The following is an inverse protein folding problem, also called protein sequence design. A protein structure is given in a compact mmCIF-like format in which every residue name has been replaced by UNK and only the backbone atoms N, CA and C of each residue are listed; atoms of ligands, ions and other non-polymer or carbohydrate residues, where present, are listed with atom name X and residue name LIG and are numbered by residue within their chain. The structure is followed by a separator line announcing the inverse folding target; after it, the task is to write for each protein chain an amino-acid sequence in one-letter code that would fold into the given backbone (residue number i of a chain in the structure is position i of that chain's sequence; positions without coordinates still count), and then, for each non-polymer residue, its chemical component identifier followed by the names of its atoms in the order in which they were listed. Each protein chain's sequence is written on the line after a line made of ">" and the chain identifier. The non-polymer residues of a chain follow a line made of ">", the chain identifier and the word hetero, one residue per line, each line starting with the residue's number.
data_IF_804060915885
#
_entry.id   IF_804060915885
#
_cell.length_a   1.000
_cell.length_b   1.000
_cell.length_c   1.000
_cell.angle_alpha   90.00
_cell.angle_beta   90.00
_cell.angle_gamma   90.00
#
_symmetry.space_group_name_H-M   'P 1'
#
loop_
_entity.id
_entity.type
_entity.pdbx_description
1 polymer ?
#
# COMPACT_ATOMS: atom_id res chain seq x y z
N UNK A 1 57.07 17.14 19.33
CA UNK A 1 55.56 17.13 19.36
C UNK A 1 55.32 15.08 19.72
N UNK A 2 56.64 14.85 19.65
CA UNK A 2 56.69 12.82 19.70
C UNK A 2 56.78 12.82 20.75
N UNK A 3 57.86 13.56 22.27
CA UNK A 3 58.18 13.44 22.66
C UNK A 3 57.85 13.03 23.99
N UNK A 4 56.33 14.31 24.29
CA UNK A 4 54.98 14.19 25.06
C UNK A 4 54.25 12.72 25.16
N UNK A 5 54.31 11.83 23.84
CA UNK A 5 53.97 10.34 23.73
C UNK A 5 54.47 9.63 24.39
N UNK A 6 56.05 9.55 24.40
CA UNK A 6 56.86 8.50 24.97
C UNK A 6 57.22 8.66 26.60
N UNK A 7 57.10 9.53 27.20
CA UNK A 7 57.53 9.51 28.61
C UNK A 7 55.96 9.80 29.44
N UNK A 8 54.96 9.90 28.83
CA UNK A 8 54.03 9.74 29.87
C UNK A 8 53.35 8.62 28.96
N UNK A 9 53.21 7.46 29.19
CA UNK A 9 52.71 5.78 28.98
C UNK A 9 51.27 5.65 29.56
N UNK A 10 51.38 6.50 30.74
CA UNK A 10 49.93 6.54 31.45
C UNK A 10 49.05 7.25 30.93
N UNK A 11 49.35 7.92 30.55
CA UNK A 11 48.16 9.03 29.37
C UNK A 11 48.04 8.06 28.28
N UNK A 12 48.82 7.43 27.42
CA UNK A 12 48.83 7.00 26.53
C UNK A 12 48.01 5.77 26.56
N UNK A 13 47.94 5.27 27.45
CA UNK A 13 47.05 3.87 27.74
C UNK A 13 46.03 4.45 28.10
N UNK A 14 45.46 5.70 29.02
CA UNK A 14 44.44 5.82 29.59
C UNK A 14 43.47 6.87 28.07
N UNK A 15 44.36 7.47 27.48
CA UNK A 15 43.90 7.93 26.06
C UNK A 15 42.92 6.82 25.28
N UNK A 16 43.62 5.80 25.21
CA UNK A 16 43.57 4.54 24.60
C UNK A 16 42.36 3.36 25.05
N UNK A 17 42.32 3.45 26.05
CA UNK A 17 41.34 3.31 26.71
C UNK A 17 39.82 4.12 26.81
N UNK A 18 40.33 5.36 26.77
CA UNK A 18 38.59 6.10 26.49
C UNK A 18 38.29 5.74 24.88
N UNK A 19 38.79 5.90 23.50
CA UNK A 19 39.01 5.31 22.37
C UNK A 19 38.11 4.01 22.60
N UNK A 20 38.68 3.06 23.19
CA UNK A 20 38.09 1.83 23.18
C UNK A 20 36.62 1.85 23.70
N UNK A 21 36.81 2.17 24.78
CA UNK A 21 35.60 2.66 25.04
C UNK A 21 34.23 4.01 24.44
N UNK A 22 34.83 4.96 23.85
CA UNK A 22 33.74 5.71 22.65
C UNK A 22 33.58 4.60 21.53
N UNK A 23 34.55 3.50 21.20
CA UNK A 23 34.17 2.63 19.75
C UNK A 23 33.03 1.92 20.26
N UNK A 24 33.06 1.31 21.92
CA UNK A 24 32.44 -0.20 22.42
C UNK A 24 31.05 0.77 22.29
N UNK A 25 31.32 1.95 22.70
CA UNK A 25 29.71 2.81 23.21
C UNK A 25 28.99 2.68 21.89
N UNK A 26 29.72 3.70 21.06
CA UNK A 26 29.34 3.74 19.61
C UNK A 26 29.05 2.86 18.82
N UNK A 27 29.24 1.54 19.11
CA UNK A 27 29.14 -0.18 18.13
C UNK A 27 27.61 -0.55 18.82
N UNK A 28 27.81 -0.27 20.51
CA UNK A 28 26.50 -0.94 21.32
C UNK A 28 25.40 -0.63 21.29
N UNK A 29 24.89 0.32 20.82
CA UNK A 29 23.19 0.95 20.77
C UNK A 29 23.09 0.90 19.45
N UNK A 30 23.54 -0.41 18.33
CA UNK A 30 22.07 -0.68 17.82
C UNK A 30 21.25 -1.98 18.09
N UNK A 31 20.57 -1.55 19.59
CA UNK A 31 19.35 -2.37 19.52
C UNK A 31 18.16 -1.40 18.37
N UNK A 32 17.24 -1.75 17.84
CA UNK A 32 16.72 -1.36 17.38
C UNK A 32 15.23 -0.67 17.57
N UNK A 33 15.21 -0.21 18.80
CA UNK A 33 14.18 0.82 19.53
C UNK A 33 13.30 0.79 18.46
N UNK A 34 12.05 -0.52 18.77
CA UNK A 34 11.03 -0.49 17.86
C UNK A 34 10.01 0.72 17.59
N UNK A 35 10.18 1.52 16.18
CA UNK A 35 8.86 1.90 16.18
C UNK A 35 9.62 3.03 14.92
N UNK A 36 10.06 2.26 13.80
CA UNK A 36 10.39 3.22 12.23
C UNK A 36 8.89 2.94 11.93
N UNK A 37 7.76 3.45 12.13
CA UNK A 37 6.46 3.72 11.27
C UNK A 37 6.22 4.09 9.92
N UNK A 38 7.49 4.39 9.13
CA UNK A 38 7.66 4.81 7.71
C UNK A 38 8.77 3.84 7.17
N UNK A 39 8.81 2.71 7.79
CA UNK A 39 9.92 1.49 6.66
C UNK A 39 8.93 0.66 6.23
N UNK A 40 8.47 0.80 5.14
CA UNK A 40 7.50 -0.78 4.44
C UNK A 40 8.94 -1.89 4.51
N UNK A 41 8.58 -2.84 5.44
CA UNK A 41 9.32 -3.55 5.63
C UNK A 41 8.86 -4.40 4.14
N UNK A 42 9.81 -4.26 3.76
CA UNK A 42 10.17 -5.30 1.96
C UNK A 42 10.76 -6.25 3.06
N UNK A 43 9.44 -7.10 3.70
CA UNK A 43 9.64 -8.32 4.01
C UNK A 43 9.57 -9.45 2.94
N UNK A 44 10.46 -10.84 3.30
CA UNK A 44 10.89 -11.95 2.05
C UNK A 44 9.52 -11.83 1.27
N UNK A 45 8.53 -11.87 1.36
CA UNK A 45 7.16 -11.84 0.34
C UNK A 45 7.52 -11.63 -0.74
N UNK A 46 8.18 -10.97 -1.38
CA UNK A 46 8.54 -10.42 -2.83
C UNK A 46 8.91 -12.11 -3.54
N UNK A 47 9.82 -12.97 -2.65
CA UNK A 47 10.22 -14.37 -3.45
C UNK A 47 9.25 -15.17 -3.83
N UNK A 48 7.69 -15.16 -2.62
CA UNK A 48 6.97 -15.84 -3.02
C UNK A 48 5.97 -15.30 -3.76
N UNK A 49 5.70 -14.20 -4.00
CA UNK A 49 5.27 -13.68 -4.63
C UNK A 49 5.56 -13.81 -6.48
N UNK A 50 7.19 -14.43 -6.52
CA UNK A 50 7.63 -14.14 -7.99
C UNK A 50 7.28 -15.19 -8.23
N UNK A 51 7.83 -16.55 -7.37
CA UNK A 51 7.62 -17.95 -7.93
C UNK A 51 5.71 -18.03 -7.96
N UNK A 52 5.13 -17.79 -7.87
CA UNK A 52 3.65 -17.76 -7.79
C UNK A 52 3.27 -17.17 -9.18
N UNK A 53 3.60 -16.19 -9.87
CA UNK A 53 3.94 -15.77 -11.22
C UNK A 53 4.33 -16.77 -12.26
N UNK A 54 5.62 -16.92 -11.58
CA UNK A 54 6.03 -17.86 -12.69
C UNK A 54 5.13 -19.15 -12.59
N UNK A 55 4.69 -19.89 -11.49
CA UNK A 55 3.89 -20.89 -11.74
C UNK A 55 3.60 -20.95 -13.00
N UNK A 56 2.15 -19.67 -12.51
CA UNK A 56 1.25 -19.50 -13.58
C UNK A 56 1.44 -19.16 -14.80
N UNK A 57 2.52 -18.66 -15.03
CA UNK A 57 2.82 -18.38 -16.64
C UNK A 57 3.54 -19.36 -17.18
N UNK A 58 3.72 -20.83 -16.42
CA UNK A 58 4.38 -21.67 -17.03
C UNK A 58 3.23 -22.66 -17.15
N UNK A 59 1.76 -22.82 -16.37
CA UNK A 59 0.58 -22.84 -16.38
C UNK A 59 -0.09 -22.43 -17.85
N UNK A 60 -0.17 -21.02 -17.84
CA UNK A 60 -0.47 -21.00 -19.23
C UNK A 60 0.60 -20.86 -20.20
N UNK A 61 1.50 -21.14 -20.26
CA UNK A 61 2.38 -21.57 -21.87
C UNK A 61 2.14 -22.76 -21.85
N UNK A 62 1.04 -23.84 -20.90
CA UNK A 62 0.77 -24.93 -21.43
C UNK A 62 -0.46 -25.14 -21.72
N UNK A 63 -1.31 -24.33 -21.82
CA UNK A 63 -2.61 -24.21 -22.30
C UNK A 63 -2.60 -24.08 -24.12
N UNK A 64 -2.88 -25.53 -24.19
CA UNK A 64 -3.30 -25.54 -25.81
C UNK A 64 -4.68 -25.50 -26.12
N UNK A 65 -4.70 -25.06 -26.79
CA UNK A 65 -6.22 -24.90 -27.23
C UNK A 65 -6.56 -25.72 -28.73
N UNK A 66 -7.56 -26.98 -28.01
CA UNK A 66 -8.03 -27.81 -29.15
C UNK A 66 -8.70 -27.11 -30.08
N UNK A 67 -8.72 -27.17 -31.20
CA UNK A 67 -9.80 -26.31 -32.10
C UNK A 67 -10.74 -27.94 -32.72
N UNK A 68 -10.19 -28.62 -32.19
CA UNK A 68 -11.00 -30.26 -33.32
C UNK A 68 -12.59 -29.85 -32.24
N UNK A 69 -13.07 -29.69 -31.56
CA UNK A 69 -14.00 -29.48 -31.56
C UNK A 69 -15.16 -28.86 -31.71
N UNK A 70 -14.60 -28.10 -32.40
CA UNK A 70 -15.08 -26.95 -33.37
C UNK A 70 -15.16 -27.41 -35.12
N UNK A 71 -14.78 -28.76 -35.11
CA UNK A 71 -14.79 -29.55 -36.34
C UNK A 71 -15.61 -30.65 -36.22
N UNK A 72 -16.13 -30.87 -35.16
CA UNK A 72 -17.22 -32.02 -34.38
C UNK A 72 -18.55 -31.93 -35.27
N UNK A 73 -19.47 -32.56 -35.82
CA UNK A 73 -20.62 -32.54 -35.93
C UNK A 73 -21.77 -32.05 -35.50
N UNK A 74 -21.52 -32.62 -34.09
CA UNK A 74 -22.10 -32.67 -32.69
C UNK A 74 -22.11 -30.78 -32.19
N UNK A 75 -21.48 -30.53 -32.68
CA UNK A 75 -20.70 -28.52 -32.26
C UNK A 75 -21.58 -28.13 -33.30
N UNK A 76 -21.59 -28.56 -34.97
CA UNK A 76 -21.91 -27.69 -35.76
C UNK A 76 -23.91 -27.64 -35.70
N UNK A 77 -24.27 -28.75 -35.22
CA UNK A 77 -25.43 -28.91 -34.91
C UNK A 77 -26.34 -28.47 -33.64
N UNK A 78 -25.22 -27.49 -33.10
CA UNK A 78 -26.19 -26.26 -31.81
C UNK A 78 -26.48 -25.44 -32.21
N UNK A 79 -27.81 -24.77 -31.87
CA UNK A 79 -28.60 -23.81 -32.18
C UNK A 79 -28.54 -23.09 -30.85
N UNK A 80 -28.40 -21.62 -31.15
CA UNK A 80 -28.56 -20.98 -30.28
C UNK A 80 -29.83 -20.24 -30.15
N UNK A 81 -30.29 -20.33 -28.73
CA UNK A 81 -31.71 -19.91 -28.40
C UNK A 81 -31.67 -19.06 -27.47
N UNK A 82 -30.74 -17.99 -27.53
CA UNK A 82 -30.85 -16.37 -27.47
C UNK A 82 -32.16 -15.84 -27.46
N UNK A 83 -32.93 -15.04 -26.81
CA UNK A 83 -34.12 -14.56 -26.42
C UNK A 83 -33.82 -12.88 -26.65
N UNK A 84 -34.34 -12.22 -27.60
CA UNK A 84 -34.01 -10.82 -27.18
C UNK A 84 -34.73 -10.06 -26.10
N UNK A 85 -33.70 -9.60 -25.53
CA UNK A 85 -33.83 -9.05 -24.09
C UNK A 85 -34.87 -7.24 -24.60
N UNK A 86 -35.85 -7.52 -23.73
CA UNK A 86 -36.41 -5.62 -24.31
C UNK A 86 -35.82 -4.82 -23.26
N UNK A 87 -35.21 -3.72 -24.09
CA UNK A 87 -34.79 -2.80 -22.74
C UNK A 87 -35.50 -2.15 -21.85
N UNK A 88 -34.87 -2.39 -20.55
CA UNK A 88 -35.60 -2.28 -19.26
C UNK A 88 -35.27 -0.49 -18.90
N UNK A 89 -36.34 0.45 -18.29
CA UNK A 89 -36.15 1.51 -18.12
C UNK A 89 -34.39 1.94 -17.05
N UNK A 90 -33.61 2.83 -17.41
CA UNK A 90 -32.61 2.76 -16.55
C UNK A 90 -32.67 3.46 -15.24
N UNK A 91 -32.91 2.44 -14.21
CA UNK A 91 -32.81 3.01 -13.12
C UNK A 91 -33.44 3.98 -12.26
N UNK A 92 -33.62 3.65 -10.85
CA UNK A 92 -34.06 4.47 -9.89
C UNK A 92 -32.89 5.64 -9.36
N UNK A 93 -32.94 6.69 -8.87
CA UNK A 93 -32.13 7.75 -8.47
C UNK A 93 -31.43 6.79 -7.15
N UNK A 94 -30.12 6.86 -7.32
CA UNK A 94 -29.13 6.30 -6.27
C UNK A 94 -29.55 6.79 -4.89
N UNK A 95 -30.11 6.00 -3.85
CA UNK A 95 -30.24 6.34 -2.83
C UNK A 95 -29.24 6.36 -2.11
N UNK A 96 -27.82 5.91 -2.32
CA UNK A 96 -26.64 6.33 -1.85
C UNK A 96 -26.16 7.52 -2.51
N UNK A 97 -26.40 8.19 -2.86
CA UNK A 97 -25.64 9.11 -3.62
C UNK A 97 -25.22 10.15 -2.37
N UNK A 98 -24.04 10.54 -2.00
CA UNK A 98 -23.96 11.55 -1.30
C UNK A 98 -24.36 12.85 -1.55
N UNK A 99 -25.12 12.92 -0.17
CA UNK A 99 -25.75 14.86 -0.03
C UNK A 99 -25.04 15.88 -0.96
N UNK A 100 -25.30 15.88 -2.17
CA UNK A 100 -24.48 17.26 -2.60
C UNK A 100 -24.48 18.40 -1.74
N UNK A 101 -23.73 19.04 -1.25
CA UNK A 101 -23.70 20.19 0.13
C UNK A 101 -23.74 21.17 -0.70
N UNK A 102 -24.83 21.41 -1.14
CA UNK A 102 -26.03 22.49 -1.22
C UNK A 102 -27.43 22.94 -0.60
N UNK A 103 -26.92 22.45 0.21
CA UNK A 103 -28.12 22.87 1.28
C UNK A 103 -27.28 24.06 1.89
N UNK A 104 -27.33 25.11 1.07
CA UNK A 104 -27.84 26.31 1.48
C UNK A 104 -28.63 26.43 2.73
N UNK A 105 -27.75 26.78 4.18
CA UNK A 105 -28.83 26.69 5.34
C UNK A 105 -29.41 28.08 4.72
N UNK A 106 -30.68 27.88 5.31
CA UNK A 106 -31.62 29.66 4.85
C UNK A 106 -30.80 30.02 5.65
N UNK A 107 -29.88 31.56 5.59
CA UNK A 107 -29.22 32.31 6.25
C UNK A 107 -30.78 32.97 6.62
N UNK A 108 -30.85 32.92 8.23
CA UNK A 108 -32.10 33.24 8.60
C UNK A 108 -31.79 34.89 8.90
N UNK A 109 -33.03 35.36 8.09
CA UNK A 109 -32.84 36.65 7.96
C UNK A 109 -33.23 37.70 9.22
N UNK A 110 -31.54 38.13 9.50
CA UNK A 110 -31.73 39.12 10.66
C UNK A 110 -32.34 40.12 10.12
N UNK A 111 -33.70 40.20 10.29
CA UNK A 111 -34.70 41.46 10.10
C UNK A 111 -35.64 41.49 10.98
N UNK A 112 -35.95 40.31 12.14
CA UNK A 112 -36.94 40.50 13.24
C UNK A 112 -36.90 41.20 14.26
N UNK A 113 -35.42 41.40 14.46
CA UNK A 113 -34.87 41.88 15.92
C UNK A 113 -35.05 43.31 16.23
N UNK A 114 -35.92 44.17 15.35
CA UNK A 114 -35.92 45.21 15.36
C UNK A 114 -37.39 45.71 15.82
N UNK A 115 -38.41 45.18 16.00
CA UNK A 115 -39.90 45.01 16.47
C UNK A 115 -40.01 44.86 18.04
N UNK A 116 -39.12 44.52 18.72
CA UNK A 116 -39.27 44.29 20.44
C UNK A 116 -39.16 45.53 20.80
N UNK A 117 -38.36 46.73 20.41
CA UNK A 117 -37.99 47.97 20.95
C UNK A 117 -38.67 49.38 21.28
N UNK A 118 -40.11 49.35 21.22
CA UNK A 118 -40.96 50.72 21.26
C UNK A 118 -41.96 50.07 22.09
#
# INVERSE_FOLDING_TARGET
>A
MLDIIKENKVVLIVIALIIVAFAWFGLSDRTPTSSSLLTSQSRSDNIVIDQEILSVLLDMRSIRLDSSIFENAAFASLRDFGRDIIPEPVGRTNPFAPPTTSQQLPKSSESDAAVFAQ
#
